data_IF_863687015455
#
_entry.id   IF_863687015455
#
_cell.length_a   1.000
_cell.length_b   1.000
_cell.length_c   1.000
_cell.angle_alpha   90.00
_cell.angle_beta   90.00
_cell.angle_gamma   90.00
#
_symmetry.space_group_name_H-M   'P 1'
#
loop_
_entity.id
_entity.type
_entity.pdbx_description
1 polymer ?
#
# COMPACT_ATOMS: atom_id res chain seq x y z
N UNK A 1 28.91 15.97 -16.60
CA UNK A 1 28.66 17.48 -17.29
C UNK A 1 27.28 17.66 -17.94
N UNK A 2 26.37 17.15 -17.29
CA UNK A 2 24.63 17.78 -17.14
C UNK A 2 24.35 18.57 -16.12
N UNK A 3 25.26 19.32 -15.02
CA UNK A 3 25.21 19.81 -14.08
C UNK A 3 25.34 21.69 -14.41
N UNK A 4 26.22 21.61 -15.28
CA UNK A 4 26.94 23.12 -15.99
C UNK A 4 25.56 23.82 -16.62
N UNK A 5 24.97 23.40 -17.38
CA UNK A 5 23.72 24.05 -18.18
C UNK A 5 22.77 24.35 -17.17
N UNK A 6 22.10 24.24 -16.29
CA UNK A 6 20.74 23.96 -15.77
C UNK A 6 21.60 25.44 -14.70
N UNK A 7 22.60 25.32 -13.92
CA UNK A 7 23.47 26.37 -13.17
C UNK A 7 23.49 27.60 -13.73
N UNK A 8 23.82 27.57 -14.97
CA UNK A 8 23.88 28.77 -15.83
C UNK A 8 23.07 29.53 -16.14
N UNK A 9 21.76 29.04 -16.34
CA UNK A 9 20.71 29.77 -16.79
C UNK A 9 19.64 30.36 -15.49
N UNK A 10 19.89 29.58 -14.01
CA UNK A 10 18.99 29.98 -13.23
C UNK A 10 19.96 31.42 -12.64
N UNK A 11 21.39 31.24 -12.49
CA UNK A 11 22.33 32.57 -12.20
C UNK A 11 21.99 33.74 -13.24
N UNK A 12 21.74 33.56 -14.56
CA UNK A 12 21.50 34.90 -15.61
C UNK A 12 19.92 35.36 -15.30
N UNK A 13 18.86 34.73 -14.42
CA UNK A 13 17.58 35.59 -14.01
C UNK A 13 17.43 35.99 -12.99
N UNK A 14 18.38 35.61 -11.64
CA UNK A 14 17.86 35.47 -10.55
C UNK A 14 19.08 36.04 -9.77
N UNK A 15 20.10 37.10 -9.66
CA UNK A 15 21.59 37.66 -9.46
C UNK A 15 21.29 37.43 -7.88
N UNK A 16 20.47 37.81 -6.77
CA UNK A 16 20.55 37.56 -5.72
C UNK A 16 19.63 37.03 -5.48
N UNK A 17 19.13 35.95 -5.66
CA UNK A 17 19.12 34.67 -4.80
C UNK A 17 19.86 34.04 -3.93
N UNK A 18 19.87 34.37 -2.39
CA UNK A 18 21.02 33.87 -1.77
C UNK A 18 21.06 32.16 -2.05
N UNK A 19 22.46 31.76 -1.63
CA UNK A 19 22.59 30.45 -1.98
C UNK A 19 22.12 29.40 -0.82
N UNK A 20 21.33 30.10 -0.10
CA UNK A 20 21.25 28.95 1.71
C UNK A 20 20.42 27.78 0.90
N UNK A 21 20.53 26.71 1.67
CA UNK A 21 19.83 25.13 1.22
C UNK A 21 18.51 25.86 1.43
N UNK A 22 17.43 25.98 0.88
CA UNK A 22 16.01 25.77 1.34
C UNK A 22 15.37 24.56 1.91
N UNK A 23 15.52 24.11 2.90
CA UNK A 23 14.67 22.98 3.56
C UNK A 23 13.47 22.88 3.27
N UNK A 24 13.06 21.94 2.43
CA UNK A 24 11.57 21.68 2.16
C UNK A 24 11.45 20.52 3.16
N UNK A 25 10.68 20.30 3.93
CA UNK A 25 10.35 19.33 5.41
C UNK A 25 8.85 18.68 4.83
N UNK A 26 8.87 17.82 3.78
CA UNK A 26 7.81 16.77 3.60
C UNK A 26 7.59 15.99 4.26
N UNK A 27 6.99 16.02 5.71
CA UNK A 27 6.91 15.19 6.61
C UNK A 27 5.60 14.00 6.05
N UNK A 28 5.98 13.12 5.30
CA UNK A 28 4.80 12.21 5.05
C UNK A 28 4.22 11.34 6.07
N UNK A 29 3.49 12.00 7.11
CA UNK A 29 2.41 11.72 8.03
C UNK A 29 1.28 10.56 7.78
N UNK A 30 0.70 11.03 6.45
CA UNK A 30 -0.78 10.54 5.94
C UNK A 30 -0.47 9.23 5.32
N UNK A 31 -1.23 8.14 6.34
CA UNK A 31 -1.73 6.76 5.68
C UNK A 31 -3.18 7.20 5.18
N UNK A 32 -3.70 7.05 3.59
CA UNK A 32 -5.03 7.00 3.58
C UNK A 32 -5.37 6.18 3.28
N UNK A 33 -6.49 5.46 3.68
CA UNK A 33 -7.25 4.06 2.93
C UNK A 33 -8.05 5.12 1.74
N UNK A 34 -8.08 4.73 0.52
CA UNK A 34 -8.87 5.40 -0.68
C UNK A 34 -10.22 4.13 -0.94
N UNK A 35 -11.21 4.98 -0.78
CA UNK A 35 -12.41 4.27 -1.25
C UNK A 35 -13.01 4.22 -2.56
N UNK A 36 -13.32 3.20 -3.46
CA UNK A 36 -14.17 3.17 -4.39
C UNK A 36 -15.41 3.47 -4.28
N UNK A 37 -15.95 4.80 -4.42
CA UNK A 37 -17.18 5.08 -3.86
C UNK A 37 -18.22 4.86 -5.57
N UNK A 38 -17.57 4.88 -6.65
CA UNK A 38 -18.81 5.31 -7.88
C UNK A 38 -18.86 4.18 -9.01
N UNK A 39 -17.90 2.73 -8.89
CA UNK A 39 -17.99 1.63 -9.13
C UNK A 39 -18.16 0.81 -8.42
N UNK A 40 -19.73 0.34 -9.18
CA UNK A 40 -20.16 -0.86 -8.78
C UNK A 40 -19.53 -1.70 -8.27
N UNK A 41 -18.94 -2.33 -9.19
CA UNK A 41 -17.61 -3.70 -8.47
C UNK A 41 -16.80 -3.25 -7.50
N UNK A 42 -16.35 -1.91 -7.05
CA UNK A 42 -15.20 -1.98 -6.13
C UNK A 42 -16.07 -1.21 -4.72
N UNK A 43 -17.51 -1.19 -4.50
CA UNK A 43 -18.37 -0.59 -3.79
C UNK A 43 -17.88 -1.44 -2.04
N UNK A 44 -17.21 -2.34 -1.78
CA UNK A 44 -16.95 -3.17 -1.20
C UNK A 44 -15.19 -3.06 -1.38
N UNK A 45 -14.06 -2.67 -2.03
CA UNK A 45 -12.87 -2.54 -2.25
C UNK A 45 -12.43 -1.01 -1.49
N UNK A 46 -11.06 -1.37 -1.03
CA UNK A 46 -10.47 -0.45 -0.48
C UNK A 46 -8.87 -0.21 -1.26
N UNK A 47 -7.79 0.75 -1.05
CA UNK A 47 -6.90 0.94 -1.46
C UNK A 47 -6.14 1.02 -0.06
N UNK A 48 -4.99 1.32 0.18
CA UNK A 48 -4.16 1.55 0.89
C UNK A 48 -2.79 2.81 0.55
N UNK A 49 -2.94 3.69 0.95
CA UNK A 49 -1.60 4.39 0.37
C UNK A 49 -1.26 5.08 1.39
N UNK A 50 0.22 5.73 1.39
CA UNK A 50 1.38 6.70 2.02
C UNK A 50 1.88 7.70 1.20
N UNK A 51 1.57 8.77 1.68
CA UNK A 51 2.18 9.45 0.62
C UNK A 51 1.79 9.58 -0.43
N UNK A 52 2.33 9.19 -1.92
CA UNK A 52 2.30 9.03 -3.42
C UNK A 52 2.06 7.75 -3.08
N UNK A 53 2.66 6.96 -2.62
CA UNK A 53 2.70 5.70 -3.02
C UNK A 53 1.27 4.59 -2.63
N UNK A 54 1.20 4.07 -3.47
CA UNK A 54 -0.03 2.55 -3.21
C UNK A 54 0.13 1.58 -2.61
N UNK A 55 0.25 0.90 -2.09
CA UNK A 55 0.25 -0.60 -1.30
C UNK A 55 -0.45 -1.55 -1.51
N UNK A 56 -0.05 -3.30 -1.51
CA UNK A 56 -1.07 -4.20 -2.09
C UNK A 56 -0.16 -5.43 -0.83
N UNK A 57 -1.15 -6.17 -0.85
CA UNK A 57 -0.77 -6.98 -0.14
C UNK A 57 0.05 -8.45 -0.92
N UNK A 58 0.73 -9.37 -0.47
CA UNK A 58 1.13 -10.28 -1.46
C UNK A 58 1.35 -11.74 -0.78
N UNK A 59 0.69 -12.72 -1.01
CA UNK A 59 0.64 -13.76 -0.45
C UNK A 59 1.93 -14.62 0.32
N UNK A 60 2.90 -14.34 0.03
CA UNK A 60 3.68 -14.51 0.78
C UNK A 60 3.80 -13.48 2.12
N UNK A 61 3.19 -12.85 2.06
CA UNK A 61 3.15 -12.10 3.53
C UNK A 61 1.95 -12.36 4.12
N UNK A 62 0.89 -12.84 3.57
CA UNK A 62 -0.56 -12.52 4.00
C UNK A 62 -1.18 -13.99 3.83
N UNK A 63 -0.70 -15.22 3.31
CA UNK A 63 -1.09 -16.22 3.09
C UNK A 63 -1.58 -16.13 1.87
N UNK A 64 -2.23 -17.20 0.85
CA UNK A 64 -2.53 -17.85 -0.48
C UNK A 64 -4.34 -17.27 -0.28
N UNK A 65 -4.71 -17.30 -1.31
CA UNK A 65 -6.37 -16.90 -1.04
C UNK A 65 -6.45 -15.76 -1.33
N UNK A 66 -6.24 -14.43 -1.03
CA UNK A 66 -6.06 -12.92 -1.13
C UNK A 66 -7.08 -12.65 -0.82
N UNK A 67 -7.82 -13.17 -1.85
CA UNK A 67 -9.51 -12.60 -2.42
C UNK A 67 -10.15 -12.91 -1.31
N UNK A 68 -9.78 -13.80 0.27
CA UNK A 68 -10.18 -14.05 1.09
C UNK A 68 -10.39 -13.11 2.63
N UNK A 69 -9.09 -11.93 2.20
CA UNK A 69 -8.86 -10.56 3.40
C UNK A 69 -9.86 -9.71 3.02
N UNK A 70 -10.42 -9.60 4.09
CA UNK A 70 -10.56 -7.89 4.59
C UNK A 70 -9.77 -6.87 5.62
N UNK A 71 -9.65 -5.75 4.81
CA UNK A 71 -8.87 -4.89 5.68
C UNK A 71 -9.70 -4.30 6.50
N UNK A 72 -9.19 -3.77 7.72
CA UNK A 72 -10.60 -2.96 8.80
C UNK A 72 -9.61 -1.40 8.33
N UNK A 73 -10.51 -0.70 7.84
CA UNK A 73 -10.59 0.95 7.52
C UNK A 73 -10.42 1.32 8.60
N UNK A 74 -11.18 0.95 10.05
CA UNK A 74 -11.17 1.57 11.30
C UNK A 74 -9.86 1.18 12.28
N UNK A 75 -8.77 0.77 11.62
CA UNK A 75 -7.86 0.12 12.15
C UNK A 75 -6.92 1.21 12.11
N UNK A 76 -5.34 1.06 13.30
CA UNK A 76 -4.61 1.87 13.52
C UNK A 76 -3.43 1.32 12.54
N UNK A 77 -3.18 1.96 11.39
CA UNK A 77 -1.77 1.50 10.28
C UNK A 77 -0.51 1.76 11.30
N UNK A 78 0.47 0.71 11.59
CA UNK A 78 1.82 0.84 11.67
C UNK A 78 2.43 1.42 10.38
N UNK A 79 3.67 1.71 10.58
CA UNK A 79 4.91 2.08 9.65
C UNK A 79 6.25 1.67 9.85
N UNK A 80 6.90 0.81 9.09
CA UNK A 80 8.21 0.47 9.58
C UNK A 80 8.93 0.28 8.49
N UNK A 81 10.01 1.33 8.12
CA UNK A 81 11.18 1.16 7.29
C UNK A 81 11.75 -0.22 7.60
N UNK A 82 11.81 -1.22 6.52
CA UNK A 82 12.55 -2.50 6.74
C UNK A 82 13.80 -2.53 5.60
N UNK A 83 15.02 -2.58 6.10
CA UNK A 83 16.16 -1.68 5.49
C UNK A 83 17.31 -2.99 4.33
N UNK A 84 16.50 -4.42 5.17
CA UNK A 84 17.03 -5.92 5.00
C UNK A 84 16.20 -6.29 3.31
N UNK A 85 14.63 -5.82 3.34
CA UNK A 85 13.76 -6.37 2.28
C UNK A 85 13.53 -5.64 1.45
N UNK A 86 13.76 -5.93 0.05
CA UNK A 86 13.67 -5.26 -0.97
C UNK A 86 14.31 -4.13 -1.32
N UNK A 87 15.62 -4.03 -0.96
CA UNK A 87 16.14 -3.24 -1.19
C UNK A 87 16.38 -1.78 -0.46
N UNK A 88 15.31 -1.75 0.61
CA UNK A 88 15.00 -1.02 1.77
C UNK A 88 13.51 -0.62 1.26
N UNK A 89 12.80 -1.00 2.25
CA UNK A 89 11.15 -0.88 1.71
C UNK A 89 10.31 -0.45 3.00
N UNK A 90 9.44 0.38 3.20
CA UNK A 90 8.36 0.82 3.70
C UNK A 90 7.49 -0.23 4.03
N UNK A 91 6.97 -0.52 5.43
CA UNK A 91 5.97 -1.36 5.14
C UNK A 91 4.95 -1.35 6.39
N UNK A 92 3.46 -1.12 5.92
CA UNK A 92 2.50 -0.94 6.75
C UNK A 92 1.96 -1.90 7.35
N UNK A 93 1.19 -2.40 8.75
CA UNK A 93 0.98 -3.41 9.16
C UNK A 93 -0.28 -2.55 9.53
N UNK A 94 -1.42 -3.61 9.31
CA UNK A 94 -2.84 -3.06 10.42
C UNK A 94 -3.80 -4.29 10.28
N UNK A 95 -4.82 -3.97 11.44
CA UNK A 95 -5.58 -5.33 11.53
C UNK A 95 -6.46 -5.49 10.12
N UNK A 96 -6.73 -6.99 9.74
CA UNK A 96 -7.54 -7.26 9.46
C UNK A 96 -8.56 -8.74 9.45
N UNK A 97 -8.90 -9.37 8.71
CA UNK A 97 -9.99 -10.33 9.30
C UNK A 97 -9.73 -11.51 7.59
N UNK A 98 -10.00 -12.81 7.59
CA UNK A 98 -9.95 -13.49 6.71
C UNK A 98 -11.52 -14.64 6.75
N UNK A 99 -11.57 -14.50 5.63
CA UNK A 99 -12.94 -15.49 5.42
C UNK A 99 -12.45 -16.83 5.32
N UNK A 100 -13.21 -17.53 6.45
CA UNK A 100 -12.58 -19.06 6.70
C UNK A 100 -14.11 -19.77 6.20
N UNK A 101 -13.58 -20.69 5.05
CA UNK A 101 -14.54 -21.61 4.11
C UNK A 101 -14.10 -22.56 3.97
N UNK A 102 -15.00 -24.23 4.60
CA UNK A 102 -14.53 -25.27 3.94
C UNK A 102 -15.29 -25.57 2.97
N UNK A 103 -13.97 -25.37 1.95
CA UNK A 103 -14.57 -25.16 0.76
C UNK A 103 -14.37 -26.86 0.08
N UNK A 104 -16.41 -27.12 0.71
CA UNK A 104 -16.36 -29.05 0.10
C UNK A 104 -17.07 -29.20 -0.72
N UNK A 105 -17.75 -27.95 -1.58
CA UNK A 105 -19.11 -27.58 -2.63
C UNK A 105 -18.92 -26.17 -3.18
N UNK A 106 -19.61 -26.58 -4.43
CA UNK A 106 -18.85 -25.13 -5.76
C UNK A 106 -20.08 -24.25 -4.93
N UNK A 107 -21.37 -24.72 -4.80
CA UNK A 107 -22.81 -24.05 -4.24
C UNK A 107 -23.47 -24.72 -3.25
N UNK A 108 -23.63 -23.83 -2.29
CA UNK A 108 -24.31 -24.05 -0.63
C UNK A 108 -25.37 -23.49 -0.67
N UNK A 109 -26.32 -23.83 0.39
CA UNK A 109 -27.17 -22.65 0.97
C UNK A 109 -26.45 -21.62 1.71
N UNK A 110 -27.10 -20.28 1.85
CA UNK A 110 -26.21 -19.24 2.14
C UNK A 110 -26.44 -19.59 3.57
N UNK A 111 -25.53 -18.91 4.79
CA UNK A 111 -24.46 -19.60 5.69
C UNK A 111 -23.84 -18.11 5.96
N UNK A 112 -23.86 -17.56 7.29
CA UNK A 112 -22.92 -16.52 7.51
C UNK A 112 -21.86 -16.71 7.61
N UNK A 113 -20.70 -15.92 7.20
CA UNK A 113 -19.33 -16.72 7.19
C UNK A 113 -18.75 -16.32 8.60
N UNK A 114 -17.41 -17.35 8.45
CA UNK A 114 -16.65 -17.42 10.12
C UNK A 114 -15.42 -16.84 9.26
N UNK A 115 -15.57 -15.35 10.11
CA UNK A 115 -13.95 -14.50 10.11
C UNK A 115 -12.99 -14.69 11.30
N UNK A 116 -11.99 -14.87 10.51
CA UNK A 116 -10.92 -14.70 11.45
C UNK A 116 -9.48 -13.52 11.56
N UNK A 117 -9.88 -13.08 12.24
CA UNK A 117 -9.20 -11.70 12.73
C UNK A 117 -7.20 -12.29 12.57
N UNK A 118 -6.53 -11.32 11.81
CA UNK A 118 -5.25 -11.12 11.77
C UNK A 118 -4.39 -10.24 11.24
N UNK A 119 -2.74 -9.77 11.14
CA UNK A 119 -1.98 -8.88 11.24
C UNK A 119 -2.49 -8.92 9.61
N UNK A 120 -2.66 -7.53 8.33
CA UNK A 120 -2.08 -7.88 7.23
C UNK A 120 -1.07 -6.98 6.99
N UNK A 121 0.09 -7.36 6.05
CA UNK A 121 1.15 -6.73 5.88
C UNK A 121 1.29 -6.39 4.24
N UNK A 122 1.26 -4.70 4.30
CA UNK A 122 1.31 -4.21 2.62
C UNK A 122 2.40 -4.00 2.58
N UNK A 123 2.90 -3.64 1.21
CA UNK A 123 4.22 -3.42 0.74
C UNK A 123 4.20 -2.24 -0.40
N UNK A 124 4.92 -1.44 -0.56
CA UNK A 124 4.61 -0.62 -1.66
C UNK A 124 4.42 -1.44 -3.24
N UNK A 125 3.39 -1.25 -3.92
CA UNK A 125 3.22 -1.59 -5.06
C UNK A 125 3.89 -2.13 -6.20
N UNK A 126 5.48 -0.94 -6.15
CA UNK A 126 6.43 -0.97 -7.47
C UNK A 126 7.37 -2.19 -6.51
N UNK A 127 6.93 -2.91 -5.49
CA UNK A 127 8.07 -3.91 -4.88
C UNK A 127 7.45 -5.28 -5.61
N UNK A 128 6.45 -5.25 -6.18
CA UNK A 128 5.96 -6.24 -7.51
C UNK A 128 7.17 -7.59 -8.30
N UNK A 129 6.63 -8.42 -7.97
CA UNK A 129 7.57 -9.66 -8.74
C UNK A 129 8.85 -10.05 -8.55
N UNK A 130 9.61 -8.83 -7.06
CA UNK A 130 10.76 -9.22 -6.63
C UNK A 130 11.37 -10.24 -5.59
N UNK A 131 9.63 -11.94 -5.66
CA UNK A 131 10.05 -12.61 -4.46
C UNK A 131 8.98 -13.82 -5.23
N UNK A 132 9.42 -14.15 -6.11
CA UNK A 132 8.87 -15.04 -7.15
C UNK A 132 7.00 -15.16 -7.33
N UNK A 133 6.89 -16.30 -8.19
CA UNK A 133 5.46 -15.95 -8.47
C UNK A 133 4.59 -16.47 -7.28
N UNK A 134 3.42 -14.69 -7.22
CA UNK A 134 2.52 -15.33 -6.10
C UNK A 134 1.73 -14.32 -6.14
N UNK A 135 0.40 -14.48 -5.73
CA UNK A 135 -0.73 -13.70 -5.28
C UNK A 135 -0.22 -12.63 -4.81
N UNK A 136 -1.16 -11.60 -5.68
CA UNK A 136 -1.05 -10.06 -5.31
C UNK A 136 -2.58 -9.41 -6.10
N UNK A 137 -2.82 -8.40 -4.61
CA UNK A 137 -4.03 -7.44 -4.49
C UNK A 137 -3.44 -6.27 -4.05
N UNK A 138 -4.05 -5.19 -5.17
CA UNK A 138 -3.98 -3.57 -4.66
C UNK A 138 -5.32 -2.85 -3.64
N UNK A 139 -6.23 -3.83 -4.59
CA UNK A 139 -7.80 -3.25 -4.07
C UNK A 139 -8.47 -4.79 -2.88
N UNK A 140 -8.71 -4.42 -1.89
CA UNK A 140 -8.77 -5.02 -0.39
C UNK A 140 -10.08 -4.94 -0.29
N UNK A 141 -11.28 -5.91 -0.02
CA UNK A 141 -12.26 -5.96 0.48
C UNK A 141 -12.40 -5.07 1.82
N UNK A 142 -13.26 -4.30 2.52
CA UNK A 142 -13.35 -3.68 3.71
C UNK A 142 -14.42 -4.23 4.69
N UNK A 143 -13.99 -4.45 5.60
CA UNK A 143 -14.76 -4.75 6.49
C UNK A 143 -16.14 -4.20 7.27
#
# INVERSE_FOLDING_TARGET
MFYTGIQTAITSILPNLSREPVWIGLTIRQTTILYCQYFLEDKSLAAVMRGSLVYRAESVDNGAELQRLRVNPEAPISYRFVKDALGGVGVLETAGERVMDEMSTLYRRYQPEMMKALSLRLIPYYCWGNRGENEMLVWLYRK
#
